data_IF_069447672789
#
_entry.id   IF_069447672789
#
_cell.length_a   1.000
_cell.length_b   1.000
_cell.length_c   1.000
_cell.angle_alpha   90.00
_cell.angle_beta   90.00
_cell.angle_gamma   90.00
#
_symmetry.space_group_name_H-M   'P 1'
#
loop_
_entity.id
_entity.type
_entity.pdbx_description
1 polymer ?
#
# COMPACT_ATOMS: atom_id res chain seq x y z
N UNK A 1 14.20 -0.86 12.18
CA UNK A 1 13.77 -1.82 13.42
C UNK A 1 13.93 -1.67 14.36
N UNK A 2 15.26 -1.71 15.36
CA UNK A 2 15.09 -1.54 16.58
C UNK A 2 14.46 -0.37 17.61
N UNK A 3 15.00 1.01 16.57
CA UNK A 3 14.32 2.51 17.30
C UNK A 3 12.77 2.24 17.43
N UNK A 4 12.66 1.88 16.25
CA UNK A 4 10.83 1.46 16.22
C UNK A 4 10.18 0.74 17.29
N UNK A 5 10.96 -0.52 17.92
CA UNK A 5 10.98 -1.46 18.72
C UNK A 5 11.06 -0.77 19.70
N UNK A 6 11.86 0.09 20.49
CA UNK A 6 12.28 0.98 21.47
C UNK A 6 11.01 1.81 22.08
N UNK A 7 10.51 2.89 20.89
CA UNK A 7 9.76 4.05 20.68
C UNK A 7 7.85 3.16 20.98
N UNK A 8 8.17 2.19 20.77
CA UNK A 8 6.73 1.08 20.90
C UNK A 8 6.53 0.57 22.75
N UNK A 9 8.23 0.44 23.12
CA UNK A 9 7.73 0.04 24.51
C UNK A 9 8.13 1.23 25.85
N UNK A 10 8.08 2.82 25.08
CA UNK A 10 9.02 3.18 26.35
C UNK A 10 8.92 4.63 24.89
N UNK A 11 8.53 5.81 25.71
CA UNK A 11 9.31 7.41 25.05
C UNK A 11 10.46 8.29 25.68
N UNK A 12 11.50 6.70 26.46
CA UNK A 12 12.27 7.48 27.02
C UNK A 12 11.66 7.84 29.06
N UNK A 13 10.28 8.16 28.92
CA UNK A 13 9.90 8.90 30.39
C UNK A 13 9.03 7.87 30.73
N UNK A 14 7.70 7.25 29.99
CA UNK A 14 7.48 5.95 30.38
C UNK A 14 7.23 5.15 29.80
N UNK A 15 6.40 3.90 30.31
CA UNK A 15 6.08 2.59 29.79
C UNK A 15 5.05 2.92 29.00
N UNK A 16 4.89 2.51 27.43
CA UNK A 16 3.35 2.69 26.97
C UNK A 16 2.70 1.46 26.78
N UNK A 17 1.40 1.91 26.84
CA UNK A 17 0.26 1.20 26.76
C UNK A 17 -0.06 1.01 24.85
N UNK A 18 -1.08 -0.01 24.94
CA UNK A 18 -1.59 -0.39 23.38
C UNK A 18 -2.15 0.66 22.28
N UNK A 19 -2.52 1.55 23.53
CA UNK A 19 -3.40 2.73 22.49
C UNK A 19 -2.79 3.88 22.42
N UNK A 20 -1.57 3.52 23.22
CA UNK A 20 -0.10 5.18 23.08
C UNK A 20 0.50 5.61 21.89
N UNK A 21 0.67 7.00 21.34
CA UNK A 21 1.03 7.34 20.38
C UNK A 21 2.56 5.95 19.99
N UNK A 22 2.93 6.25 19.03
CA UNK A 22 4.00 5.53 18.93
C UNK A 22 5.32 6.61 18.75
N UNK A 23 4.89 7.81 18.40
CA UNK A 23 5.74 9.17 18.19
C UNK A 23 4.82 9.90 19.12
N UNK A 24 5.44 10.43 20.35
CA UNK A 24 5.20 11.60 20.90
C UNK A 24 6.36 12.91 21.49
N UNK A 25 5.78 13.84 21.94
CA UNK A 25 6.34 14.63 22.36
C UNK A 25 6.13 15.25 23.58
N UNK A 26 6.66 15.84 24.44
CA UNK A 26 6.01 16.15 25.65
C UNK A 26 5.82 18.23 25.32
N UNK A 27 4.49 18.29 26.44
CA UNK A 27 3.93 19.34 26.32
C UNK A 27 4.86 20.35 27.08
N UNK A 28 4.86 21.63 26.25
CA UNK A 28 5.86 22.76 27.06
C UNK A 28 5.19 23.11 28.62
N UNK A 29 4.57 22.54 29.12
CA UNK A 29 3.93 22.48 30.43
C UNK A 29 3.51 21.28 30.74
N UNK A 30 4.02 20.20 31.33
CA UNK A 30 3.80 18.94 31.99
C UNK A 30 4.31 17.77 31.70
N UNK A 31 4.17 17.03 32.46
CA UNK A 31 4.68 15.34 31.65
C UNK A 31 3.80 14.79 30.81
N UNK A 32 2.58 15.31 30.53
CA UNK A 32 2.03 14.64 29.61
C UNK A 32 2.16 14.54 28.08
N UNK A 33 2.79 13.44 27.40
CA UNK A 33 3.44 13.41 25.85
C UNK A 33 2.27 13.32 25.14
N UNK A 34 2.31 14.56 24.35
CA UNK A 34 1.05 14.08 23.09
C UNK A 34 1.51 13.19 21.71
N UNK A 35 0.96 13.10 20.72
CA UNK A 35 1.07 12.18 19.71
C UNK A 35 1.81 13.51 18.71
N UNK A 36 2.67 13.17 18.30
CA UNK A 36 4.08 14.50 16.81
C UNK A 36 2.90 14.47 15.83
N UNK A 37 2.73 15.64 16.03
CA UNK A 37 1.92 16.16 14.36
C UNK A 37 2.93 15.59 13.21
N UNK A 38 2.07 15.51 11.90
CA UNK A 38 2.97 15.29 10.89
C UNK A 38 4.12 16.20 10.53
N UNK A 39 3.21 17.98 10.78
CA UNK A 39 3.50 19.06 10.06
C UNK A 39 5.15 18.82 11.24
N UNK A 40 5.14 18.44 12.35
CA UNK A 40 6.47 18.69 13.04
C UNK A 40 7.30 17.82 12.52
N UNK A 41 7.12 16.94 11.83
CA UNK A 41 8.33 16.04 11.06
C UNK A 41 8.44 16.19 9.92
N UNK A 42 7.33 17.08 8.77
CA UNK A 42 7.64 17.53 7.59
C UNK A 42 8.40 19.08 7.95
N UNK A 43 8.44 19.82 8.87
CA UNK A 43 9.37 20.80 9.26
C UNK A 43 10.35 20.56 9.63
N UNK A 44 11.04 19.71 10.35
CA UNK A 44 12.01 18.74 10.69
C UNK A 44 12.47 18.29 9.52
N UNK A 45 12.12 17.76 8.75
CA UNK A 45 12.66 16.66 7.12
C UNK A 45 13.06 18.36 6.35
N UNK A 46 12.11 19.31 6.11
CA UNK A 46 12.15 20.65 5.38
C UNK A 46 13.51 21.10 5.76
N UNK A 47 13.85 21.03 7.10
CA UNK A 47 15.65 21.81 7.07
C UNK A 47 16.82 21.32 6.73
N UNK A 48 16.86 19.85 6.19
CA UNK A 48 17.89 19.12 5.56
C UNK A 48 17.70 19.47 3.88
N UNK A 49 16.75 19.69 3.38
CA UNK A 49 16.07 19.82 1.97
C UNK A 49 14.91 20.05 1.94
N UNK A 50 14.84 21.75 1.02
CA UNK A 50 13.62 22.32 0.47
C UNK A 50 12.74 21.17 -0.14
N UNK A 51 11.64 21.07 0.41
CA UNK A 51 10.26 20.31 0.27
C UNK A 51 10.43 18.70 0.58
N UNK A 52 11.28 18.40 1.14
CA UNK A 52 11.62 17.28 1.91
C UNK A 52 10.55 16.88 3.19
N UNK A 53 9.67 15.76 2.60
CA UNK A 53 8.71 15.76 3.18
C UNK A 53 8.25 13.48 4.00
N UNK A 54 7.94 13.49 4.41
CA UNK A 54 7.28 12.18 4.83
C UNK A 54 6.50 11.49 3.39
N UNK A 55 6.05 11.83 2.80
CA UNK A 55 5.46 11.62 1.78
C UNK A 55 6.38 11.63 0.41
N UNK A 56 7.31 12.48 0.57
CA UNK A 56 8.78 12.27 -1.02
C UNK A 56 9.16 10.62 -0.16
N UNK A 57 9.41 10.23 0.62
CA UNK A 57 10.09 9.28 0.78
C UNK A 57 9.02 7.72 0.38
N UNK A 58 7.67 8.27 1.03
CA UNK A 58 6.63 6.96 0.54
C UNK A 58 6.43 6.83 -1.71
N UNK A 59 6.71 8.29 -1.82
CA UNK A 59 6.79 8.46 -3.46
C UNK A 59 8.04 8.05 -4.11
N UNK A 60 8.89 8.13 -3.61
CA UNK A 60 10.05 7.44 -3.90
C UNK A 60 10.37 6.62 -4.04
N UNK A 61 10.54 5.31 -3.14
CA UNK A 61 9.97 4.09 -2.87
C UNK A 61 8.66 3.35 -3.58
N UNK A 62 7.75 3.82 -3.43
CA UNK A 62 6.32 3.94 -4.43
C UNK A 62 7.06 3.84 -6.11
N UNK A 63 7.75 4.59 -6.19
CA UNK A 63 8.16 5.18 -7.77
C UNK A 63 9.33 4.03 -8.39
N UNK A 64 10.51 4.25 -7.48
CA UNK A 64 11.46 2.65 -7.63
C UNK A 64 10.95 1.16 -7.69
N UNK A 65 10.56 1.11 -6.50
CA UNK A 65 9.70 -0.58 -6.73
C UNK A 65 8.71 -0.76 -8.03
N UNK A 66 7.99 0.23 -7.98
CA UNK A 66 7.10 -0.01 -9.49
C UNK A 66 8.08 0.17 -11.00
N UNK A 67 8.78 0.91 -10.56
CA UNK A 67 10.15 0.57 -11.74
C UNK A 67 10.72 -0.57 -12.02
N UNK A 68 11.28 -0.92 -11.07
CA UNK A 68 11.65 -2.10 -10.94
C UNK A 68 10.71 -3.37 -10.94
N UNK A 69 9.51 -3.67 -10.45
CA UNK A 69 8.61 -4.21 -10.83
C UNK A 69 8.55 -4.31 -12.62
N UNK A 70 8.38 -3.09 -13.55
CA UNK A 70 7.98 -3.07 -14.82
C UNK A 70 9.32 -3.76 -15.37
N UNK A 71 10.61 -3.04 -15.34
CA UNK A 71 11.96 -3.59 -15.93
C UNK A 71 11.76 -5.70 -15.75
N UNK A 72 11.47 -6.20 -14.67
CA UNK A 72 11.20 -7.26 -14.70
C UNK A 72 9.76 -7.93 -14.94
N UNK A 73 9.13 -7.35 -15.72
CA UNK A 73 8.04 -8.06 -16.73
C UNK A 73 8.17 -9.03 -17.65
N UNK A 74 9.38 -8.98 -18.55
CA UNK A 74 9.99 -10.23 -19.43
C UNK A 74 9.82 -11.31 -18.70
N UNK A 75 10.69 -11.24 -17.43
CA UNK A 75 10.76 -12.28 -16.86
C UNK A 75 9.78 -12.98 -15.75
N UNK A 76 8.71 -12.18 -15.45
CA UNK A 76 7.63 -12.38 -14.97
C UNK A 76 6.95 -13.15 -15.64
N UNK A 77 6.35 -12.73 -16.90
CA UNK A 77 5.90 -13.06 -17.98
C UNK A 77 6.39 -14.68 -18.21
N UNK A 78 7.77 -14.92 -18.54
CA UNK A 78 8.63 -15.68 -18.81
C UNK A 78 7.68 -17.07 -17.61
N UNK A 79 7.62 -16.52 -16.50
CA UNK A 79 7.52 -17.33 -15.22
C UNK A 79 5.93 -18.19 -15.16
N UNK A 80 4.84 -17.29 -16.06
CA UNK A 80 3.43 -17.75 -16.47
C UNK A 80 3.49 -19.28 -16.71
N UNK A 81 2.43 -19.97 -16.08
CA UNK A 81 2.01 -21.47 -16.32
C UNK A 81 1.93 -22.17 -17.50
N UNK A 82 1.11 -20.96 -18.39
CA UNK A 82 0.62 -21.15 -19.54
C UNK A 82 1.23 -20.70 -20.65
N UNK A 83 1.66 -21.33 -21.81
CA UNK A 83 2.05 -20.65 -23.40
C UNK A 83 1.86 -19.34 -23.84
N UNK A 84 0.42 -19.72 -23.63
CA UNK A 84 -0.74 -18.10 -24.05
C UNK A 84 -0.12 -16.83 -22.93
N UNK A 85 -0.49 -17.10 -21.35
CA UNK A 85 0.12 -16.09 -20.80
C UNK A 85 1.53 -15.70 -20.81
N UNK A 86 2.67 -16.52 -21.37
CA UNK A 86 3.91 -16.16 -21.57
C UNK A 86 4.50 -15.07 -22.51
N UNK A 87 3.41 -15.15 -23.71
CA UNK A 87 3.38 -14.12 -24.92
C UNK A 87 3.41 -12.71 -24.71
N UNK A 88 4.21 -11.78 -25.52
CA UNK A 88 4.45 -10.70 -25.41
C UNK A 88 3.17 -9.95 -25.92
N UNK A 89 1.80 -10.20 -25.27
CA UNK A 89 0.62 -9.55 -25.34
C UNK A 89 -0.14 -8.13 -25.18
N UNK A 90 -0.69 -6.86 -25.55
CA UNK A 90 -0.81 -5.79 -25.11
C UNK A 90 -2.11 -6.52 -23.68
N UNK A 91 -2.78 -8.00 -23.40
CA UNK A 91 -3.44 -8.00 -22.49
C UNK A 91 -2.66 -8.69 -21.71
N UNK A 92 -1.49 -9.60 -21.97
CA UNK A 92 -0.28 -10.03 -20.53
C UNK A 92 0.24 -8.90 -20.08
N UNK A 93 0.55 -7.91 -21.02
CA UNK A 93 1.09 -6.79 -20.40
C UNK A 93 0.71 -5.78 -19.62
N UNK A 94 -0.97 -5.97 -19.71
CA UNK A 94 -2.07 -5.12 -18.84
C UNK A 94 -1.88 -6.05 -17.41
N UNK A 95 -1.91 -6.98 -17.93
CA UNK A 95 -1.86 -7.76 -16.51
C UNK A 95 -0.45 -8.12 -15.79
N UNK A 96 0.90 -7.91 -16.18
CA UNK A 96 1.50 -7.91 -15.48
C UNK A 96 1.78 -6.38 -14.81
N UNK A 97 1.44 -5.26 -14.96
CA UNK A 97 1.38 -4.03 -15.02
C UNK A 97 0.24 -3.60 -13.69
N UNK A 98 -0.56 -4.05 -13.72
CA UNK A 98 -1.86 -4.33 -12.88
C UNK A 98 -0.78 -5.15 -11.84
N UNK A 99 -0.33 -5.99 -11.79
CA UNK A 99 0.49 -7.05 -10.86
C UNK A 99 1.28 -5.89 -9.99
N UNK A 100 2.21 -5.24 -10.55
CA UNK A 100 3.25 -4.16 -10.05
C UNK A 100 2.23 -3.08 -9.17
N UNK A 101 1.40 -2.59 -10.02
CA UNK A 101 0.72 -1.45 -9.35
C UNK A 101 0.00 -1.82 -7.95
N UNK A 102 -0.29 -3.51 -7.66
CA UNK A 102 -0.85 -4.15 -6.37
C UNK A 102 0.09 -4.29 -5.70
N UNK A 103 1.13 -4.50 -5.71
CA UNK A 103 2.88 -4.82 -4.96
C UNK A 103 2.98 -3.15 -4.36
N UNK A 104 3.09 -2.49 -5.37
CA UNK A 104 3.06 -0.90 -5.31
C UNK A 104 2.26 -0.21 -3.96
N UNK A 105 0.69 -1.06 -4.43
CA UNK A 105 -0.29 -0.41 -3.59
C UNK A 105 -0.24 -0.96 -1.98
N UNK A 106 0.09 -2.53 -1.88
CA UNK A 106 0.42 -2.73 -0.63
C UNK A 106 1.50 -2.35 0.05
N UNK A 107 2.66 -2.17 -0.33
CA UNK A 107 3.83 -1.35 0.08
C UNK A 107 3.60 -0.10 0.78
N UNK A 108 2.86 0.61 0.03
CA UNK A 108 2.04 1.85 0.41
C UNK A 108 1.27 2.20 1.40
N UNK A 109 0.69 0.91 1.86
CA UNK A 109 -0.71 0.52 2.75
C UNK A 109 -2.27 1.28 2.00
N UNK A 110 -2.01 1.33 0.86
CA UNK A 110 -3.35 1.64 0.58
C UNK A 110 -4.45 0.56 0.34
N UNK A 111 -4.64 0.86 1.34
CA UNK A 111 -5.83 -0.10 1.54
C UNK A 111 -7.22 0.81 1.15
N UNK A 112 -8.24 0.38 0.07
CA UNK A 112 -9.50 0.66 -0.07
C UNK A 112 -10.33 0.18 0.49
N UNK A 113 -10.95 1.15 1.43
CA UNK A 113 -12.22 0.73 2.34
C UNK A 113 -13.20 -0.09 1.41
N UNK A 114 -13.13 -1.77 1.67
CA UNK A 114 -14.26 -2.14 0.29
C UNK A 114 -15.61 -1.72 0.57
N UNK A 115 -15.98 -1.48 0.40
CA UNK A 115 -17.88 -1.06 0.22
C UNK A 115 -18.50 -2.16 -0.15
N UNK A 116 -18.32 -2.82 1.03
CA UNK A 116 -19.01 -4.32 1.11
C UNK A 116 -20.76 -4.15 0.25
N UNK A 117 -21.58 -3.21 0.41
CA UNK A 117 -22.77 -3.02 -0.46
C UNK A 117 -22.26 -2.73 -2.15
N UNK A 118 -21.37 -2.08 -1.78
CA UNK A 118 -21.22 -1.91 -3.82
C UNK A 118 -20.38 -3.49 -4.27
N UNK A 119 -19.30 -4.13 -3.65
CA UNK A 119 -18.86 -5.75 -4.00
C UNK A 119 -20.28 -6.35 -4.07
N UNK A 120 -20.88 -6.66 -3.29
CA UNK A 120 -21.85 -7.65 -3.02
C UNK A 120 -23.08 -7.04 -4.22
N UNK A 121 -23.65 -6.12 -4.60
CA UNK A 121 -23.83 -5.58 -5.66
C UNK A 121 -23.05 -6.55 -7.21
N UNK A 122 -22.12 -5.97 -7.40
CA UNK A 122 -21.13 -6.34 -8.59
C UNK A 122 -21.00 -8.03 -8.25
N UNK A 123 -21.01 -8.83 -6.82
CA UNK A 123 -21.10 -10.23 -7.34
C UNK A 123 -22.37 -10.61 -7.78
N UNK A 124 -23.43 -9.89 -7.17
CA UNK A 124 -24.92 -10.69 -7.96
C UNK A 124 -24.71 -10.50 -9.29
N UNK A 125 -24.48 -8.68 -9.75
CA UNK A 125 -24.47 -9.27 -11.41
C UNK A 125 -23.54 -9.85 -11.79
N UNK A 126 -22.58 -10.64 -11.31
CA UNK A 126 -21.26 -11.16 -11.96
C UNK A 126 -21.94 -12.79 -12.46
N UNK A 127 -22.86 -13.04 -11.14
CA UNK A 127 -23.40 -14.18 -11.07
C UNK A 127 -24.83 -14.68 -12.12
N UNK A 128 -25.73 -13.66 -12.08
CA UNK A 128 -26.77 -13.18 -12.96
C UNK A 128 -26.06 -13.75 -14.39
N UNK A 129 -25.09 -13.05 -14.44
CA UNK A 129 -24.06 -13.25 -16.41
C UNK A 129 -23.57 -14.70 -16.21
N UNK A 130 -23.24 -15.17 -15.51
CA UNK A 130 -23.06 -16.75 -15.54
C UNK A 130 -24.04 -17.25 -15.60
N UNK A 131 -24.98 -17.47 -14.86
CA UNK A 131 -26.25 -18.20 -14.73
C UNK A 131 -27.08 -18.05 -16.80
N UNK A 132 -26.87 -16.87 -16.90
CA UNK A 132 -27.59 -16.61 -17.81
C UNK A 132 -26.96 -16.99 -19.40
N UNK A 133 -25.63 -17.15 -19.27
CA UNK A 133 -24.63 -17.74 -20.10
C UNK A 133 -24.66 -19.21 -20.12
N UNK A 134 -24.77 -19.76 -19.16
CA UNK A 134 -24.80 -21.23 -18.93
C UNK A 134 -26.06 -21.95 -19.25
N UNK A 135 -27.03 -21.19 -18.69
CA UNK A 135 -28.61 -21.09 -19.58
C UNK A 135 -28.47 -21.13 -21.45
N UNK A 136 -27.53 -20.40 -21.92
CA UNK A 136 -27.59 -20.08 -23.66
C UNK A 136 -26.48 -21.37 -23.97
N UNK A 137 -25.24 -21.85 -23.23
CA UNK A 137 -24.54 -22.59 -23.76
C UNK A 137 -25.58 -24.38 -23.63
N UNK A 138 -26.59 -24.27 -22.78
CA UNK A 138 -27.37 -25.79 -22.67
C UNK A 138 -28.72 -25.82 -23.37
N UNK A 139 -29.06 -24.84 -24.09
CA UNK A 139 -29.69 -24.65 -25.64
C UNK A 139 -29.30 -25.54 -27.19
#
# INVERSE_FOLDING_TARGET
YKNITSFLKSDGHQKKGPDDPIFAAPKARGDKMTPLPPDVVNQFLGRYMKGLSAKVFRTYNASATFQGLLDETEEWLASRPTPQEREITPANLRIAYNEANRQVAILCNHQKTVNHVTLNKSLDRTKDKVRYLVFVIRR
#
